data_IF_832456530653
#
_entry.id   IF_832456530653
#
_cell.length_a   1.000
_cell.length_b   1.000
_cell.length_c   1.000
_cell.angle_alpha   90.00
_cell.angle_beta   90.00
_cell.angle_gamma   90.00
#
_symmetry.space_group_name_H-M   'P 1'
#
loop_
_entity.id
_entity.type
_entity.pdbx_description
1 polymer ?
#
# COMPACT_ATOMS: atom_id res chain seq x y z
N UNK A 1 15.89 -13.43 -31.96
CA UNK A 1 15.83 -12.90 -30.47
C UNK A 1 15.93 -11.53 -30.42
N UNK A 2 14.60 -11.13 -29.63
CA UNK A 2 14.72 -9.88 -29.07
C UNK A 2 15.35 -9.97 -28.29
N UNK A 3 16.32 -8.88 -27.90
CA UNK A 3 17.07 -8.87 -26.42
C UNK A 3 16.59 -7.80 -25.59
N UNK A 4 15.74 -7.80 -24.47
CA UNK A 4 15.33 -7.18 -23.59
C UNK A 4 16.73 -6.22 -22.83
N UNK A 5 16.74 -4.96 -22.78
CA UNK A 5 17.38 -4.27 -21.41
C UNK A 5 16.48 -3.92 -20.65
N UNK A 6 17.22 -4.11 -19.25
CA UNK A 6 16.77 -3.80 -17.73
C UNK A 6 17.04 -2.15 -17.81
N UNK A 7 16.09 -1.34 -17.72
CA UNK A 7 16.54 -0.29 -17.15
C UNK A 7 15.91 -0.11 -16.14
N UNK A 8 15.44 -0.61 -15.18
CA UNK A 8 14.90 -0.79 -13.57
C UNK A 8 14.68 -1.94 -12.97
N UNK A 9 15.69 -2.96 -12.51
CA UNK A 9 15.16 -3.70 -12.05
C UNK A 9 15.42 -4.16 -10.02
N UNK A 10 14.61 -3.41 -9.39
CA UNK A 10 14.79 -2.78 -8.18
C UNK A 10 13.86 -3.63 -7.27
N UNK A 11 14.49 -4.63 -6.24
CA UNK A 11 13.80 -4.70 -5.04
C UNK A 11 12.77 -3.86 -4.04
N UNK A 12 11.31 -3.73 -4.02
CA UNK A 12 10.85 -3.05 -3.15
C UNK A 12 10.02 -3.41 -1.89
N UNK A 13 10.52 -2.73 -1.04
CA UNK A 13 9.82 -3.57 0.54
C UNK A 13 8.94 -2.23 0.64
N UNK A 14 7.57 -2.98 1.29
CA UNK A 14 6.26 -2.34 1.66
C UNK A 14 5.73 -2.75 2.89
N UNK A 15 5.99 -2.00 3.99
CA UNK A 15 5.18 -2.66 5.56
C UNK A 15 4.34 -1.52 5.90
N UNK A 16 3.06 -2.32 6.35
CA UNK A 16 1.90 -2.11 6.94
C UNK A 16 1.63 -2.14 8.46
N UNK A 17 1.36 -1.09 9.44
CA UNK A 17 1.48 -1.51 10.44
C UNK A 17 0.64 -0.42 11.58
N UNK A 18 -0.66 -0.66 11.76
CA UNK A 18 -1.34 -0.50 13.11
C UNK A 18 -0.43 -0.07 14.39
N UNK A 19 0.21 0.68 14.61
CA UNK A 19 0.87 0.45 15.96
C UNK A 19 -0.14 1.39 17.24
N UNK A 20 -1.17 1.56 17.17
CA UNK A 20 -1.97 1.35 18.43
C UNK A 20 -1.36 2.80 19.11
N UNK A 21 -0.97 3.52 19.04
CA UNK A 21 -0.56 5.02 19.48
C UNK A 21 0.60 4.81 20.05
N UNK A 22 1.71 3.74 19.98
CA UNK A 22 2.74 3.54 20.70
C UNK A 22 3.63 4.01 20.19
N UNK A 23 4.90 3.92 21.04
CA UNK A 23 6.25 4.46 20.93
C UNK A 23 6.80 3.39 20.45
N UNK A 24 8.14 3.56 19.56
CA UNK A 24 8.63 2.42 19.21
C UNK A 24 10.09 2.11 19.76
N UNK A 25 10.50 3.07 20.74
CA UNK A 25 11.79 2.97 21.60
C UNK A 25 11.88 1.73 21.99
N UNK A 26 11.35 0.88 22.26
CA UNK A 26 11.84 -0.78 22.80
C UNK A 26 11.26 -1.63 21.45
N UNK A 27 11.22 -1.31 20.61
CA UNK A 27 11.04 -2.26 19.08
C UNK A 27 12.29 -2.26 18.24
N UNK A 28 13.06 -3.58 18.74
CA UNK A 28 13.93 -3.98 17.59
C UNK A 28 13.97 -4.17 15.73
N UNK A 29 14.06 -3.45 14.70
CA UNK A 29 13.25 -3.94 13.51
C UNK A 29 14.12 -4.13 12.58
N UNK A 30 15.39 -4.84 13.38
CA UNK A 30 16.01 -5.87 12.30
C UNK A 30 15.62 -6.82 11.43
N UNK A 31 14.30 -7.42 12.65
CA UNK A 31 14.10 -8.93 11.30
C UNK A 31 12.49 -8.30 10.69
N UNK A 32 12.01 -7.17 11.28
CA UNK A 32 11.07 -6.77 10.73
C UNK A 32 11.16 -6.28 9.38
N UNK A 33 12.53 -5.66 9.18
CA UNK A 33 13.46 -5.17 7.88
C UNK A 33 14.06 -5.75 7.12
N UNK A 34 14.24 -7.16 7.41
CA UNK A 34 14.61 -7.99 6.72
C UNK A 34 16.53 -7.71 6.84
N UNK A 35 16.91 -7.23 7.77
CA UNK A 35 18.19 -6.87 7.70
C UNK A 35 19.31 -7.87 8.31
N UNK A 36 18.35 -8.99 8.76
CA UNK A 36 19.23 -9.71 9.36
C UNK A 36 19.25 -11.13 8.13
N UNK A 37 19.41 -10.34 6.70
CA UNK A 37 20.01 -11.63 5.66
C UNK A 37 18.94 -12.20 5.42
N UNK A 38 17.20 -12.33 5.61
CA UNK A 38 15.95 -13.50 5.40
C UNK A 38 15.34 -12.50 4.70
N UNK A 39 16.16 -11.64 3.84
CA UNK A 39 14.92 -11.15 2.51
C UNK A 39 14.68 -11.83 1.19
N UNK A 40 13.58 -11.82 0.68
CA UNK A 40 12.99 -12.20 -0.56
C UNK A 40 13.95 -11.80 -1.78
N UNK A 41 14.12 -10.94 -1.73
CA UNK A 41 14.58 -10.03 -2.66
C UNK A 41 16.10 -10.64 -3.53
N UNK A 42 16.34 -10.69 -4.64
CA UNK A 42 17.13 -11.21 -5.42
C UNK A 42 18.51 -11.11 -4.65
N UNK A 43 19.42 -12.23 -5.13
CA UNK A 43 20.42 -12.43 -4.58
C UNK A 43 20.96 -12.34 -3.18
N UNK A 44 19.66 -12.60 -2.10
CA UNK A 44 19.86 -12.24 -0.94
C UNK A 44 20.07 -10.98 -0.34
N UNK A 45 19.81 -9.91 -1.45
CA UNK A 45 20.18 -8.42 -0.89
C UNK A 45 19.70 -7.42 -0.31
N UNK A 46 19.48 -6.60 0.32
CA UNK A 46 18.58 -5.72 0.93
C UNK A 46 17.81 -5.09 -0.09
N UNK A 47 16.41 -5.00 -0.22
CA UNK A 47 15.73 -4.23 -0.82
C UNK A 47 16.52 -3.04 -1.04
N UNK A 48 15.71 -2.29 -2.63
CA UNK A 48 16.48 -1.25 -2.82
C UNK A 48 16.00 0.29 -2.34
N UNK A 49 14.63 -0.26 -1.86
CA UNK A 49 13.62 0.96 -1.38
C UNK A 49 12.73 0.23 -0.28
N UNK A 50 12.60 0.72 0.49
CA UNK A 50 12.05 0.83 1.31
C UNK A 50 10.41 1.32 1.84
N UNK A 51 9.18 1.30 1.76
CA UNK A 51 8.15 2.34 1.85
C UNK A 51 7.61 1.65 3.03
N UNK A 52 7.56 2.60 3.87
CA UNK A 52 6.78 2.11 5.56
C UNK A 52 5.64 2.92 5.50
N UNK A 53 4.14 2.39 5.97
CA UNK A 53 3.38 2.82 6.28
C UNK A 53 2.72 2.57 7.65
N UNK A 54 2.61 3.81 8.59
CA UNK A 54 1.96 3.47 9.84
C UNK A 54 0.41 4.11 9.96
N UNK A 55 -0.15 3.67 11.01
CA UNK A 55 -1.62 4.06 11.63
C UNK A 55 -1.90 3.54 12.56
N UNK A 56 -2.43 4.73 13.57
CA UNK A 56 -3.04 5.06 14.79
C UNK A 56 -1.25 5.66 15.75
N UNK A 57 -0.35 5.93 14.55
CA UNK A 57 0.91 6.77 15.07
C UNK A 57 0.25 7.83 16.00
N UNK A 58 1.02 8.25 17.35
CA UNK A 58 0.62 9.08 18.47
C UNK A 58 0.49 10.40 17.95
N UNK A 59 -0.51 11.37 18.03
CA UNK A 59 -0.85 12.68 17.38
C UNK A 59 -0.39 13.81 18.08
N UNK A 60 0.11 13.57 20.03
CA UNK A 60 0.00 14.29 20.75
C UNK A 60 1.55 15.26 20.56
N UNK A 61 2.65 14.80 19.52
CA UNK A 61 3.89 14.94 19.40
C UNK A 61 4.04 16.81 18.92
N UNK A 62 2.54 17.46 18.96
CA UNK A 62 2.30 18.71 18.20
C UNK A 62 3.37 19.78 18.18
N UNK A 63 4.28 19.82 18.56
CA UNK A 63 5.40 20.38 19.18
C UNK A 63 6.71 19.84 18.45
N UNK A 64 7.10 19.96 17.20
CA UNK A 64 8.18 19.31 16.74
C UNK A 64 8.35 19.74 14.78
N UNK A 65 8.24 21.18 14.75
CA UNK A 65 8.44 22.20 13.62
C UNK A 65 9.69 21.64 12.22
N UNK A 66 10.62 20.65 13.48
CA UNK A 66 11.92 20.65 13.20
C UNK A 66 12.03 19.11 13.17
N UNK A 67 11.62 17.98 13.77
CA UNK A 67 11.55 16.75 13.90
C UNK A 67 10.63 15.89 13.36
N UNK A 68 11.48 14.70 13.09
CA UNK A 68 10.26 13.43 12.32
C UNK A 68 9.64 12.75 13.43
N UNK A 69 8.90 12.22 13.20
CA UNK A 69 7.81 11.33 14.20
C UNK A 69 9.16 10.28 14.53
N UNK A 70 8.80 9.69 15.64
CA UNK A 70 9.70 8.90 16.26
C UNK A 70 9.96 7.73 15.35
N UNK A 71 8.79 6.75 14.75
CA UNK A 71 8.90 6.10 14.10
C UNK A 71 9.62 5.97 12.50
N UNK A 72 9.62 7.36 12.09
CA UNK A 72 10.18 7.48 11.15
C UNK A 72 11.79 7.66 11.71
N UNK A 73 11.96 8.42 12.86
CA UNK A 73 13.46 8.71 13.47
C UNK A 73 14.06 7.21 13.70
N UNK A 74 13.11 5.81 14.20
CA UNK A 74 13.53 4.62 14.39
C UNK A 74 13.93 3.88 13.37
N UNK A 75 13.53 3.82 12.21
CA UNK A 75 13.77 3.42 10.80
C UNK A 75 15.00 3.55 10.44
N UNK A 76 15.11 5.01 10.41
CA UNK A 76 16.36 6.16 9.62
C UNK A 76 17.36 5.76 10.73
N UNK A 77 17.53 5.46 12.34
CA UNK A 77 18.41 4.29 12.70
C UNK A 77 18.66 3.11 12.48
N UNK A 78 17.37 2.23 12.17
CA UNK A 78 17.66 1.10 11.95
C UNK A 78 18.62 0.98 9.93
N UNK A 79 18.33 1.83 9.48
CA UNK A 79 19.00 1.82 7.68
C UNK A 79 20.14 2.13 7.56
N UNK A 80 20.17 3.30 8.64
CA UNK A 80 21.55 4.21 8.62
C UNK A 80 23.02 3.75 8.34
N UNK A 81 22.91 2.40 8.64
CA UNK A 81 24.74 1.42 8.78
C UNK A 81 24.43 0.99 7.48
N UNK A 82 23.23 1.01 6.80
CA UNK A 82 22.96 -0.32 5.34
C UNK A 82 22.74 1.53 3.88
N UNK A 83 23.51 2.34 4.02
CA UNK A 83 23.56 3.32 2.95
C UNK A 83 22.06 4.16 2.10
N UNK A 84 20.87 3.84 3.35
CA UNK A 84 19.90 4.56 2.81
C UNK A 84 20.10 5.83 3.18
N UNK A 85 19.20 6.49 2.62
CA UNK A 85 18.60 8.10 2.77
C UNK A 85 16.94 8.29 2.82
N UNK A 86 16.46 8.78 3.60
CA UNK A 86 15.25 9.35 3.62
C UNK A 86 14.11 10.01 2.15
N UNK A 87 13.51 9.74 1.94
CA UNK A 87 13.33 10.26 0.58
C UNK A 87 12.30 11.24 1.05
N UNK A 88 11.24 10.90 1.38
CA UNK A 88 10.44 11.63 2.13
C UNK A 88 9.47 11.22 3.06
N UNK A 89 8.09 11.81 3.69
CA UNK A 89 6.80 11.12 4.53
C UNK A 89 6.35 12.27 4.66
N UNK A 90 4.89 11.68 4.62
CA UNK A 90 3.76 12.61 5.31
C UNK A 90 3.18 11.84 6.26
N UNK A 91 2.09 12.90 7.16
CA UNK A 91 1.72 12.26 8.05
C UNK A 91 -0.08 13.14 7.92
N UNK A 92 -0.95 12.65 8.02
CA UNK A 92 -2.28 13.04 8.14
C UNK A 92 -2.84 12.31 9.76
N UNK A 93 -2.99 13.09 10.81
CA UNK A 93 -3.39 12.67 12.18
C UNK A 93 -2.45 11.87 12.60
N UNK A 94 -2.89 10.44 12.43
CA UNK A 94 -2.33 9.28 13.22
C UNK A 94 -1.98 8.29 12.10
N UNK A 95 -2.03 8.81 10.87
CA UNK A 95 -1.63 7.90 9.20
C UNK A 95 -0.39 8.56 8.95
N UNK A 96 0.54 7.67 8.85
CA UNK A 96 1.62 8.11 8.53
C UNK A 96 2.38 7.44 7.23
N UNK A 97 2.98 7.95 6.33
CA UNK A 97 3.86 6.99 5.13
C UNK A 97 5.43 7.58 5.37
N UNK A 98 5.80 6.88 5.01
CA UNK A 98 7.99 6.98 4.65
C UNK A 98 8.35 6.27 3.68
N UNK A 99 9.48 6.63 3.30
CA UNK A 99 10.38 6.62 2.16
C UNK A 99 11.67 6.71 2.66
N UNK A 100 12.52 5.52 2.08
CA UNK A 100 13.75 5.38 2.22
C UNK A 100 14.46 4.57 1.16
N UNK A 101 15.73 4.99 0.50
CA UNK A 101 16.15 4.42 -0.95
C UNK A 101 17.22 4.51 -0.87
N UNK A 102 18.11 3.33 -1.29
CA UNK A 102 19.68 3.72 -1.19
C UNK A 102 19.99 4.76 -1.95
N UNK A 103 21.43 4.89 -1.79
CA UNK A 103 21.62 6.18 -2.47
C UNK A 103 22.11 5.95 -3.56
N UNK A 104 22.04 5.03 -4.12
CA UNK A 104 22.11 4.55 -5.98
C UNK A 104 21.11 5.27 -6.76
N UNK A 105 20.33 4.96 -5.97
CA UNK A 105 18.57 5.16 -6.52
C UNK A 105 18.34 6.59 -6.67
N UNK A 106 18.92 7.32 -5.82
CA UNK A 106 18.52 8.69 -5.65
C UNK A 106 18.56 9.96 -7.27
N UNK A 107 19.69 9.60 -7.92
CA UNK A 107 19.68 10.38 -9.06
C UNK A 107 18.08 9.99 -10.16
N UNK A 108 17.97 9.25 -10.02
CA UNK A 108 16.44 8.29 -10.80
C UNK A 108 15.39 8.75 -10.21
N UNK A 109 15.57 9.36 -9.14
CA UNK A 109 14.05 10.08 -7.98
C UNK A 109 13.41 10.81 -8.69
N UNK A 110 12.49 11.34 -9.60
CA UNK A 110 12.29 12.66 -9.99
C UNK A 110 10.75 13.03 -9.46
N UNK A 111 10.40 14.32 -9.43
CA UNK A 111 8.84 15.08 -9.13
C UNK A 111 8.74 14.32 -7.52
N UNK A 112 9.19 14.57 -6.75
CA UNK A 112 8.42 13.37 -5.96
C UNK A 112 7.47 14.01 -5.01
N UNK A 113 6.15 13.75 -4.50
CA UNK A 113 5.51 14.66 -3.97
C UNK A 113 4.57 13.94 -2.76
N UNK A 114 4.03 14.63 -2.39
CA UNK A 114 3.38 13.88 -0.85
C UNK A 114 1.84 14.50 -0.97
N UNK A 115 0.63 13.67 -0.86
CA UNK A 115 -0.57 14.35 -0.70
C UNK A 115 -1.34 13.38 0.44
N UNK A 116 -2.41 14.02 0.81
CA UNK A 116 -3.46 13.43 1.52
C UNK A 116 -4.78 13.70 1.22
N UNK A 117 -5.31 12.60 1.96
CA UNK A 117 -6.57 12.72 1.96
C UNK A 117 -7.64 12.36 2.85
N UNK A 118 -8.57 13.39 3.56
CA UNK A 118 -9.17 12.96 4.59
C UNK A 118 -10.94 12.38 4.28
N UNK A 119 -10.95 11.60 5.27
CA UNK A 119 -12.49 10.48 5.29
C UNK A 119 -13.05 10.52 6.21
N UNK A 120 -12.84 10.77 7.38
CA UNK A 120 -12.85 10.63 8.90
C UNK A 120 -14.52 11.86 8.77
N UNK A 121 -15.56 11.78 9.69
CA UNK A 121 -16.76 12.12 9.35
C UNK A 121 -17.16 12.80 8.21
N UNK A 122 -17.31 11.84 6.83
CA UNK A 122 -17.36 12.58 5.39
C UNK A 122 -16.14 13.25 5.25
N UNK A 123 -14.96 13.47 5.21
CA UNK A 123 -14.00 13.89 4.88
C UNK A 123 -13.76 15.41 5.83
N UNK A 124 -14.54 15.61 7.45
CA UNK A 124 -14.41 16.44 8.09
C UNK A 124 -13.07 16.46 9.09
N UNK A 125 -12.81 15.44 8.96
CA UNK A 125 -12.19 14.55 9.66
C UNK A 125 -10.83 13.97 9.78
N UNK A 126 -9.10 13.52 9.92
CA UNK A 126 -8.36 13.43 9.27
C UNK A 126 -7.89 11.97 10.00
N UNK A 127 -8.48 11.37 10.98
CA UNK A 127 -8.30 10.01 11.57
C UNK A 127 -8.93 9.09 11.01
N UNK A 128 -9.01 9.15 9.71
CA UNK A 128 -9.27 8.29 8.24
C UNK A 128 -8.74 8.75 7.21
N UNK A 129 -8.13 8.16 6.31
CA UNK A 129 -8.42 8.68 4.74
C UNK A 129 -7.01 8.32 4.35
N UNK A 130 -5.86 8.48 4.14
CA UNK A 130 -5.08 8.20 3.05
C UNK A 130 -3.69 9.45 2.96
N UNK A 131 -2.60 8.73 3.07
CA UNK A 131 -1.52 9.97 2.64
C UNK A 131 -0.70 8.62 1.63
N UNK A 132 0.04 9.58 0.88
CA UNK A 132 0.61 9.03 0.03
C UNK A 132 2.49 9.45 -0.19
N UNK A 133 3.14 9.38 -1.29
CA UNK A 133 4.49 9.29 -1.83
C UNK A 133 3.76 8.89 -2.86
N UNK A 134 4.74 9.87 -4.06
CA UNK A 134 4.47 9.44 -4.96
C UNK A 134 5.89 9.78 -6.33
N UNK A 135 6.30 9.15 -6.94
CA UNK A 135 7.75 9.63 -7.95
C UNK A 135 7.68 9.20 -9.27
N UNK A 136 8.87 10.28 -10.00
CA UNK A 136 9.40 9.66 -11.60
C UNK A 136 10.38 8.71 -10.77
N UNK A 137 10.11 7.42 -10.94
CA UNK A 137 11.32 6.50 -10.65
C UNK A 137 11.45 5.96 -11.81
N UNK A 138 12.82 6.14 -12.15
CA UNK A 138 13.69 5.19 -13.85
C UNK A 138 12.63 5.97 -14.61
N UNK A 139 12.03 6.91 -14.65
CA UNK A 139 11.19 7.53 -15.75
C UNK A 139 9.89 7.04 -16.05
N UNK A 140 9.48 5.98 -15.04
CA UNK A 140 7.90 5.92 -14.73
C UNK A 140 7.44 6.83 -13.30
N UNK A 141 6.18 6.76 -13.86
CA UNK A 141 5.23 7.25 -12.78
C UNK A 141 4.96 5.64 -11.77
N UNK A 142 4.94 6.41 -10.55
CA UNK A 142 4.89 5.69 -9.37
C UNK A 142 3.94 5.98 -8.10
N UNK A 143 2.76 5.25 -7.57
CA UNK A 143 2.39 5.85 -6.51
C UNK A 143 2.32 4.91 -5.47
N UNK A 144 2.84 5.28 -3.89
CA UNK A 144 2.63 4.47 -2.91
C UNK A 144 1.48 5.24 -1.82
N UNK A 145 0.18 4.39 -1.80
CA UNK A 145 -0.62 4.92 -0.74
C UNK A 145 -0.93 3.67 0.34
N UNK A 146 -0.61 5.05 1.58
CA UNK A 146 -0.79 4.51 3.12
C UNK A 146 -2.35 4.68 3.29
N UNK A 147 -3.73 3.56 3.54
CA UNK A 147 -4.56 4.23 3.99
C UNK A 147 -4.96 3.41 5.40
N UNK A 148 -6.05 4.61 6.33
CA UNK A 148 -6.59 3.82 7.71
C UNK A 148 -7.84 3.91 7.22
N UNK A 149 -9.00 3.01 6.85
CA UNK A 149 -10.12 3.45 6.70
C UNK A 149 -11.83 2.77 7.52
N UNK A 150 -12.55 3.14 7.32
CA UNK A 150 -13.67 3.20 8.86
C UNK A 150 -13.66 1.74 9.07
N UNK A 151 -13.50 1.83 10.60
CA UNK A 151 -13.34 0.56 11.17
C UNK A 151 -14.48 -0.28 11.73
N UNK A 152 -14.62 -1.19 12.34
CA UNK A 152 -15.75 -2.21 12.95
C UNK A 152 -16.76 -2.97 11.94
N UNK A 153 -17.07 -4.06 12.32
CA UNK A 153 -17.77 -4.80 10.87
C UNK A 153 -18.78 -4.97 10.31
N UNK A 154 -19.40 -4.06 10.81
CA UNK A 154 -20.75 -3.56 9.94
C UNK A 154 -20.55 -1.78 9.22
N UNK A 155 -19.22 -1.59 9.00
CA UNK A 155 -18.87 -0.26 8.71
C UNK A 155 -18.12 -0.37 7.09
N UNK A 156 -18.95 -1.40 6.36
CA UNK A 156 -18.13 -1.97 5.37
C UNK A 156 -18.71 -0.85 4.34
N UNK A 157 -20.13 -0.56 3.98
CA UNK A 157 -20.45 0.89 3.77
C UNK A 157 -19.42 2.04 3.66
N UNK A 158 -18.93 2.47 4.62
CA UNK A 158 -18.37 3.58 4.88
C UNK A 158 -16.59 3.38 4.53
N UNK A 159 -16.39 2.06 4.47
CA UNK A 159 -15.21 1.72 3.80
C UNK A 159 -15.07 1.59 2.85
N UNK A 160 -16.25 1.69 1.82
CA UNK A 160 -16.35 1.21 -0.32
C UNK A 160 -16.03 3.29 -0.21
N UNK A 161 -17.11 3.92 0.84
CA UNK A 161 -17.08 5.59 0.96
C UNK A 161 -15.70 5.86 0.88
N UNK A 162 -14.95 5.92 1.91
CA UNK A 162 -13.68 6.13 2.07
C UNK A 162 -13.39 5.45 1.24
N UNK A 163 -12.55 4.43 0.21
CA UNK A 163 -11.88 4.69 -0.75
C UNK A 163 -12.48 5.58 -1.98
N UNK A 164 -13.78 5.35 -2.33
CA UNK A 164 -13.95 6.70 -3.42
C UNK A 164 -13.70 7.99 -3.01
N UNK A 165 -13.76 8.32 -2.02
CA UNK A 165 -13.08 9.82 -1.82
C UNK A 165 -12.07 9.83 -1.79
N UNK A 166 -10.82 8.57 -1.35
CA UNK A 166 -9.45 9.06 -1.92
C UNK A 166 -9.33 8.56 -3.15
N UNK A 167 -9.62 7.83 -4.26
CA UNK A 167 -9.39 7.93 -5.60
C UNK A 167 -10.26 9.22 -6.47
N UNK A 168 -11.47 9.84 -5.62
CA UNK A 168 -11.81 11.05 -6.52
C UNK A 168 -10.88 12.21 -5.99
N UNK A 169 -10.41 12.42 -4.91
CA UNK A 169 -10.14 13.67 -4.26
C UNK A 169 -8.75 13.79 -4.33
N UNK A 170 -7.88 12.55 -3.98
CA UNK A 170 -6.18 12.75 -3.80
C UNK A 170 -5.54 13.09 -5.04
N UNK A 171 -5.07 14.22 -5.52
CA UNK A 171 -4.78 14.82 -6.69
C UNK A 171 -3.49 15.18 -6.39
N UNK A 172 -2.44 14.76 -7.05
CA UNK A 172 -0.94 15.26 -7.90
C UNK A 172 -0.94 16.26 -9.01
N UNK A 173 0.14 17.16 -8.17
CA UNK A 173 0.50 18.46 -9.25
C UNK A 173 1.29 17.62 -10.40
N UNK A 174 1.70 16.85 -10.50
CA UNK A 174 2.86 16.58 -11.69
C UNK A 174 1.94 15.93 -13.07
N UNK A 175 2.65 16.64 -14.33
CA UNK A 175 1.64 15.97 -15.39
C UNK A 175 1.77 14.95 -15.80
N UNK A 176 0.78 14.14 -16.97
CA UNK A 176 0.21 12.82 -16.81
C UNK A 176 0.06 11.91 -15.62
N UNK A 177 0.24 12.37 -14.29
CA UNK A 177 -0.21 11.70 -13.56
C UNK A 177 -0.92 12.48 -12.36
N UNK A 178 -1.65 13.08 -12.42
CA UNK A 178 -2.66 13.74 -11.52
C UNK A 178 -3.74 13.05 -10.64
N UNK A 179 -3.86 11.90 -10.98
CA UNK A 179 -4.62 10.85 -9.77
C UNK A 179 -3.94 9.23 -9.43
N UNK A 180 -4.30 8.73 -8.61
CA UNK A 180 -3.83 7.92 -8.16
C UNK A 180 -3.63 6.66 -9.34
N UNK A 181 -4.87 6.32 -9.76
CA UNK A 181 -4.82 5.45 -10.83
C UNK A 181 -4.14 5.70 -12.53
N UNK A 182 -3.65 6.97 -12.95
CA UNK A 182 -2.84 7.68 -13.71
C UNK A 182 -1.70 6.91 -13.40
N UNK A 183 -1.03 6.78 -12.79
CA UNK A 183 0.38 6.19 -12.59
C UNK A 183 0.75 4.90 -12.82
N UNK A 184 1.99 4.87 -13.46
CA UNK A 184 2.34 3.13 -14.12
C UNK A 184 2.04 1.91 -13.20
N UNK A 185 2.47 2.46 -11.99
CA UNK A 185 2.74 1.45 -10.77
C UNK A 185 2.10 2.42 -9.91
N UNK A 186 1.35 1.24 -9.07
CA UNK A 186 0.09 1.75 -7.61
C UNK A 186 0.63 0.69 -7.15
N UNK A 187 1.07 1.12 -5.66
CA UNK A 187 1.06 0.06 -4.38
C UNK A 187 0.27 0.93 -3.36
N UNK A 188 -1.12 0.27 -2.93
CA UNK A 188 -1.91 0.95 -1.75
C UNK A 188 -1.91 -0.13 -0.55
N UNK A 189 -1.55 -0.17 0.52
CA UNK A 189 -1.75 -0.42 1.56
C UNK A 189 -2.05 0.23 2.79
N UNK A 190 -2.05 -0.78 3.75
CA UNK A 190 -2.55 -0.07 5.31
C UNK A 190 -3.51 -0.89 5.88
N UNK A 191 -3.99 0.01 7.05
CA UNK A 191 -5.44 -0.74 7.77
C UNK A 191 -6.42 -0.43 7.02
N UNK A 192 -7.01 -1.44 6.19
CA UNK A 192 -7.78 -1.35 5.42
C UNK A 192 -9.37 -1.72 5.97
N UNK A 193 -8.98 -2.65 7.34
CA UNK A 193 -10.48 -2.62 8.20
C UNK A 193 -11.54 -3.68 7.33
N UNK A 194 -11.26 -3.88 6.63
CA UNK A 194 -12.22 -5.11 6.01
C UNK A 194 -11.82 -6.34 6.87
N UNK A 195 -12.95 -6.84 7.08
CA UNK A 195 -13.62 -7.80 8.08
C UNK A 195 -14.41 -9.31 7.39
N UNK A 196 -14.77 -10.07 7.99
CA UNK A 196 -15.37 -10.89 7.47
C UNK A 196 -16.79 -10.94 7.54
N UNK A 197 -17.11 -11.50 6.17
CA UNK A 197 -18.98 -11.15 5.89
C UNK A 197 -19.45 -12.57 6.78
N UNK A 198 -20.75 -12.40 6.71
CA UNK A 198 -21.76 -13.20 7.72
C UNK A 198 -21.68 -13.38 8.86
N UNK A 199 -21.91 -14.49 9.69
CA UNK A 199 -22.29 -14.64 11.22
C UNK A 199 -21.72 -15.25 11.90
N UNK A 200 -20.16 -16.17 11.42
CA UNK A 200 -20.04 -16.68 12.21
C UNK A 200 -19.08 -15.84 13.56
N UNK A 201 -19.27 -16.27 14.76
CA UNK A 201 -18.52 -15.63 15.87
C UNK A 201 -17.36 -15.83 15.70
N UNK A 202 -16.48 -15.23 17.19
CA UNK A 202 -15.51 -14.51 16.89
C UNK A 202 -14.72 -16.21 17.27
N UNK A 203 -14.85 -16.77 17.99
CA UNK A 203 -14.96 -18.20 18.36
C UNK A 203 -14.38 -19.42 17.27
N UNK A 204 -15.62 -19.44 16.25
CA UNK A 204 -15.53 -20.11 14.97
C UNK A 204 -14.50 -19.47 14.32
N UNK A 205 -13.98 -18.50 14.10
CA UNK A 205 -13.34 -17.86 13.29
C UNK A 205 -11.73 -18.03 13.76
N UNK A 206 -11.85 -18.40 15.36
CA UNK A 206 -10.39 -18.57 16.18
C UNK A 206 -10.14 -20.26 15.71
N UNK A 207 -11.19 -21.05 15.51
CA UNK A 207 -10.96 -22.46 15.70
C UNK A 207 -10.92 -22.55 14.24
N UNK A 208 -10.98 -21.60 13.05
CA UNK A 208 -10.77 -22.03 11.71
C UNK A 208 -9.57 -21.65 11.64
N UNK A 209 -8.93 -20.24 12.32
CA UNK A 209 -7.57 -20.06 12.18
C UNK A 209 -6.52 -21.17 13.35
N UNK A 210 -6.75 -21.83 13.79
CA UNK A 210 -5.66 -22.47 14.29
C UNK A 210 -5.93 -24.21 13.88
N UNK A 211 -6.72 -24.36 13.09
CA UNK A 211 -7.04 -24.95 11.80
C UNK A 211 -6.44 -24.63 10.41
N UNK A 212 -5.58 -23.76 10.83
CA UNK A 212 -5.16 -22.76 9.10
C UNK A 212 -6.16 -23.33 8.21
N UNK A 213 -7.14 -22.86 8.47
CA UNK A 213 -8.52 -22.77 7.36
C UNK A 213 -8.26 -21.70 6.98
N UNK A 214 -7.45 -20.79 6.39
CA UNK A 214 -7.05 -19.71 6.33
C UNK A 214 -7.93 -19.30 4.50
N UNK A 215 -7.64 -20.25 3.53
CA UNK A 215 -8.13 -20.24 2.50
C UNK A 215 -9.76 -20.03 2.27
N UNK A 216 -10.44 -20.55 3.29
CA UNK A 216 -11.94 -20.51 3.58
C UNK A 216 -12.57 -19.68 4.27
N UNK A 217 -11.96 -19.02 4.99
CA UNK A 217 -12.13 -17.93 6.02
C UNK A 217 -12.14 -16.45 4.90
N UNK A 218 -10.82 -16.55 3.76
CA UNK A 218 -10.50 -15.63 3.01
C UNK A 218 -11.86 -15.79 1.90
N UNK A 219 -12.50 -16.71 1.51
CA UNK A 219 -13.66 -16.45 1.01
C UNK A 219 -14.84 -16.10 1.33
N UNK A 220 -15.20 -15.67 2.28
CA UNK A 220 -15.97 -14.58 3.66
C UNK A 220 -15.50 -13.21 3.57
N UNK A 221 -13.80 -13.01 3.51
CA UNK A 221 -13.23 -11.46 3.53
C UNK A 221 -14.28 -10.90 2.65
N UNK A 222 -14.36 -9.48 3.25
CA UNK A 222 -14.88 -8.22 2.44
C UNK A 222 -14.27 -7.64 1.62
N UNK A 223 -12.79 -7.63 1.60
CA UNK A 223 -12.19 -6.88 0.59
C UNK A 223 -12.24 -8.13 -0.31
N UNK A 224 -11.81 -9.24 -0.44
CA UNK A 224 -12.20 -10.13 -1.67
C UNK A 224 -13.38 -10.10 -2.37
N UNK A 225 -14.31 -10.35 -1.63
CA UNK A 225 -15.82 -10.15 -2.00
C UNK A 225 -16.20 -8.68 -2.56
N UNK A 226 -15.19 -7.71 -2.52
CA UNK A 226 -15.87 -6.80 -2.95
C UNK A 226 -15.22 -6.28 -4.19
N UNK A 227 -13.45 -6.68 -4.23
CA UNK A 227 -13.11 -6.57 -5.61
C UNK A 227 -13.48 -7.50 -6.75
N UNK A 228 -13.77 -9.00 -6.32
CA UNK A 228 -14.60 -9.66 -7.24
C UNK A 228 -16.01 -8.67 -7.79
N UNK A 229 -16.30 -8.85 -7.11
CA UNK A 229 -18.09 -7.63 -7.39
C UNK A 229 -17.93 -6.27 -8.36
N UNK A 230 -16.50 -6.17 -8.35
CA UNK A 230 -16.21 -4.70 -8.75
C UNK A 230 -16.41 -3.12 -7.87
N UNK A 231 -17.01 -3.17 -7.30
CA UNK A 231 -17.19 -2.39 -6.44
C UNK A 231 -15.95 -1.01 -5.99
N UNK A 232 -15.20 -1.77 -5.57
CA UNK A 232 -13.76 -1.21 -4.81
C UNK A 232 -12.59 -1.71 -4.72
N UNK A 233 -11.25 -1.52 -5.01
CA UNK A 233 -9.72 -1.96 -5.34
C UNK A 233 -9.94 -3.10 -6.21
N UNK A 234 -11.46 -2.93 -7.40
CA UNK A 234 -10.99 -3.80 -8.56
C UNK A 234 -10.09 -4.20 -9.31
N UNK A 235 -9.30 -2.91 -9.46
CA UNK A 235 -8.10 -2.58 -10.46
C UNK A 235 -6.86 -2.89 -9.73
N UNK A 236 -6.94 -3.06 -8.82
CA UNK A 236 -5.61 -3.53 -8.02
C UNK A 236 -5.54 -5.27 -8.10
N UNK A 237 -4.41 -5.64 -7.99
CA UNK A 237 -4.36 -6.91 -7.32
C UNK A 237 -3.92 -7.34 -6.21
N UNK A 238 -3.57 -8.62 -5.42
CA UNK A 238 -3.42 -9.33 -4.18
C UNK A 238 -2.89 -10.24 -4.34
N UNK A 239 -1.79 -10.80 -3.53
CA UNK A 239 -1.36 -12.41 -3.28
C UNK A 239 -2.43 -12.37 -2.41
N UNK A 240 -3.57 -13.50 -2.68
CA UNK A 240 -3.92 -14.28 -1.46
C UNK A 240 -3.29 -14.59 0.11
N UNK A 241 -3.63 -13.42 1.24
CA UNK A 241 -2.68 -14.01 2.59
C UNK A 241 -2.46 -15.71 2.81
N UNK A 242 -1.46 -16.06 3.07
CA UNK A 242 -1.10 -17.08 3.55
C UNK A 242 -0.52 -17.28 4.75
N UNK A 243 -1.19 -16.11 5.98
CA UNK A 243 -0.82 -15.75 7.41
C UNK A 243 -2.24 -15.85 7.94
N UNK A 244 -2.23 -16.44 9.27
CA UNK A 244 -3.39 -15.89 10.11
C UNK A 244 -3.64 -14.01 9.93
N UNK A 245 -5.11 -13.75 10.47
CA UNK A 245 -5.19 -12.57 10.74
C UNK A 245 -4.80 -11.83 11.48
N UNK A 246 -4.61 -10.27 10.81
CA UNK A 246 -3.68 -9.42 11.49
C UNK A 246 -4.13 -8.54 12.97
N UNK A 247 -5.34 -8.98 13.01
CA UNK A 247 -6.41 -7.98 14.27
C UNK A 247 -7.02 -9.12 14.65
N UNK A 248 -7.53 -8.81 16.19
CA UNK A 248 -7.19 -8.37 17.10
C UNK A 248 -6.76 -8.81 18.24
N UNK A 249 -5.40 -8.55 18.52
CA UNK A 249 -4.55 -9.34 19.28
C UNK A 249 -4.71 -8.49 21.25
N UNK A 250 -4.66 -9.46 21.80
CA UNK A 250 -4.41 -9.29 23.23
C UNK A 250 -2.96 -8.44 22.77
N UNK A 251 -2.38 -7.14 23.25
CA UNK A 251 -1.39 -6.42 23.22
C UNK A 251 -0.32 -7.07 24.20
N UNK A 252 1.07 -7.26 23.65
CA UNK A 252 2.16 -7.93 24.31
C UNK A 252 2.22 -9.56 24.26
N UNK A 253 1.07 -10.06 23.70
CA UNK A 253 0.75 -11.59 23.25
C UNK A 253 0.54 -12.12 21.71
N UNK A 254 0.60 -13.39 21.34
CA UNK A 254 -0.28 -13.82 20.12
C UNK A 254 -1.92 -14.37 20.93
N UNK A 255 -2.18 -13.88 21.77
CA UNK A 255 -3.36 -14.25 21.80
C UNK A 255 -4.77 -13.41 21.17
N UNK A 256 -5.58 -13.86 20.39
CA UNK A 256 -6.91 -13.20 19.79
C UNK A 256 -7.73 -12.67 20.89
N UNK A 257 -7.83 -11.22 20.90
CA UNK A 257 -9.23 -10.55 21.91
C UNK A 257 -10.40 -10.73 21.02
N UNK A 258 -11.10 -12.13 21.32
CA UNK A 258 -12.42 -12.49 21.13
C UNK A 258 -13.46 -11.72 20.80
N UNK A 259 -13.44 -10.22 22.06
CA UNK A 259 -13.92 -9.29 21.87
C UNK A 259 -14.69 -8.58 20.46
N UNK A 260 -13.00 -9.19 19.35
CA UNK A 260 -13.57 -8.66 17.77
C UNK A 260 -13.53 -10.64 17.18
N UNK A 261 -13.75 -10.60 16.26
CA UNK A 261 -13.75 -11.41 15.19
C UNK A 261 -11.91 -11.08 14.46
N UNK A 262 -11.82 -12.35 14.64
CA UNK A 262 -10.22 -12.53 14.13
C UNK A 262 -10.30 -11.93 12.16
N UNK A 263 -9.69 -11.32 11.65
CA UNK A 263 -9.91 -10.31 10.14
C UNK A 263 -8.49 -9.97 9.71
N UNK A 264 -8.22 -9.96 8.14
CA UNK A 264 -7.18 -9.50 7.73
C UNK A 264 -7.60 -8.11 7.61
N UNK A 265 -7.13 -7.02 8.50
CA UNK A 265 -7.60 -5.87 8.35
C UNK A 265 -6.08 -5.16 7.62
N UNK A 266 -4.91 -5.72 7.73
CA UNK A 266 -3.82 -4.88 7.43
C UNK A 266 -3.45 -5.45 6.16
N UNK A 267 -3.40 -4.56 4.72
CA UNK A 267 -3.44 -5.33 3.35
C UNK A 267 -2.49 -5.00 2.35
N UNK A 268 -1.96 -5.73 1.35
CA UNK A 268 -0.90 -4.46 0.81
C UNK A 268 -1.63 -5.39 -0.58
N UNK A 269 -1.52 -4.04 -1.58
CA UNK A 269 -2.07 -4.40 -3.33
C UNK A 269 -1.25 -3.81 -3.86
N UNK A 270 -1.33 -4.35 -5.32
CA UNK A 270 -0.64 -3.02 -6.37
C UNK A 270 -1.23 -3.20 -7.72
N UNK A 271 -0.83 -2.50 -8.34
CA UNK A 271 -1.46 -2.66 -10.38
C UNK A 271 -0.22 -1.67 -11.02
N UNK A 272 -0.06 -2.45 -12.23
CA UNK A 272 0.75 -2.00 -13.46
C UNK A 272 0.16 -1.87 -14.00
N UNK A 273 0.12 -0.70 -14.82
CA UNK A 273 -0.36 -0.57 -15.88
C UNK A 273 0.97 -1.08 -17.40
N UNK A 274 0.92 -2.79 -16.99
CA UNK A 274 1.23 -3.12 -18.21
C UNK A 274 1.10 -2.74 -20.14
N UNK A 275 2.19 -2.53 -20.88
CA UNK A 275 1.89 -2.58 -21.64
C UNK A 275 1.25 -1.59 -22.61
N UNK A 276 1.71 0.00 -21.74
CA UNK A 276 1.29 1.49 -22.18
C UNK A 276 2.41 1.57 -23.02
N UNK A 277 3.65 1.72 -23.58
CA UNK A 277 4.13 2.36 -24.23
C UNK A 277 4.77 1.05 -25.28
N UNK A 278 5.39 1.56 -26.54
CA UNK A 278 5.46 0.70 -27.36
C UNK A 278 6.90 0.56 -27.21
N UNK A 279 7.09 -1.09 -26.75
CA UNK A 279 8.84 -1.42 -26.70
C UNK A 279 8.71 -1.24 -25.27
N UNK A 280 8.11 -1.26 -24.28
CA UNK A 280 8.48 -1.02 -22.77
C UNK A 280 7.78 -1.87 -21.85
N UNK A 281 8.35 -3.29 -21.27
CA UNK A 281 7.60 -3.86 -20.32
C UNK A 281 7.60 -3.17 -19.18
N UNK A 282 6.67 -3.19 -18.70
CA UNK A 282 6.59 -2.82 -16.84
C UNK A 282 5.51 -3.77 -15.91
N UNK A 283 6.48 -4.46 -15.51
CA UNK A 283 5.94 -5.51 -14.10
C UNK A 283 6.52 -5.41 -12.67
N UNK A 284 5.63 -5.92 -11.89
CA UNK A 284 5.87 -5.62 -10.50
C UNK A 284 5.40 -6.80 -10.21
N UNK A 285 6.51 -8.18 -9.92
CA UNK A 285 6.70 -9.22 -9.30
C UNK A 285 6.15 -9.22 -7.93
N UNK A 286 5.34 -9.70 -7.25
CA UNK A 286 5.27 -10.14 -5.64
C UNK A 286 5.85 -10.78 -5.14
N UNK A 287 7.44 -10.98 -4.20
CA UNK A 287 7.91 -11.89 -3.84
C UNK A 287 7.96 -12.60 -2.44
N UNK A 288 7.31 -11.59 -1.71
CA UNK A 288 6.63 -11.91 -0.40
C UNK A 288 5.61 -11.23 0.32
N UNK A 289 4.95 -11.96 0.84
CA UNK A 289 3.49 -11.59 1.67
C UNK A 289 3.64 -12.56 2.81
N UNK A 290 3.66 -11.62 4.17
CA UNK A 290 3.93 -11.95 5.62
C UNK A 290 3.43 -11.15 6.45
N UNK A 291 3.05 -11.82 7.48
CA UNK A 291 2.51 -11.16 8.96
C UNK A 291 3.99 -11.73 9.37
N UNK A 292 4.48 -9.91 10.58
CA UNK A 292 5.30 -10.58 11.45
C UNK A 292 4.64 -11.10 12.91
N UNK A 293 4.62 -12.05 13.60
CA UNK A 293 3.67 -12.27 14.82
C UNK A 293 4.40 -11.59 16.25
N UNK A 294 6.10 -11.84 15.71
CA UNK A 294 7.01 -11.53 17.17
C UNK A 294 6.84 -10.12 17.75
N UNK A 295 5.93 -9.44 16.56
CA UNK A 295 5.94 -8.10 17.02
C UNK A 295 4.63 -8.10 17.68
N UNK A 296 4.65 -8.22 19.08
CA UNK A 296 3.16 -7.83 19.98
C UNK A 296 2.65 -6.27 20.67
N UNK A 297 4.05 -5.53 20.10
CA UNK A 297 3.58 -3.79 20.89
C UNK A 297 1.85 -3.33 20.83
N UNK A 298 1.54 -3.88 19.59
CA UNK A 298 -0.23 -3.38 18.74
C UNK A 298 -0.65 -4.45 19.34
N UNK A 299 -2.34 -4.61 18.91
CA UNK A 299 -3.33 -5.04 19.29
C UNK A 299 -3.32 -5.45 17.63
N UNK A 300 -3.15 -5.27 16.58
CA UNK A 300 -2.43 -5.46 15.10
C UNK A 300 -0.80 -5.93 14.70
N UNK A 301 -0.69 -6.98 13.77
CA UNK A 301 0.50 -7.45 13.54
C UNK A 301 1.07 -6.92 12.42
N UNK A 302 2.14 -6.74 12.45
CA UNK A 302 2.88 -5.77 10.88
C UNK A 302 2.94 -6.61 9.76
N UNK A 303 2.31 -5.98 8.63
CA UNK A 303 2.45 -6.86 7.49
C UNK A 303 3.60 -6.01 6.71
N UNK A 304 4.34 -7.08 5.67
CA UNK A 304 4.80 -6.68 4.97
C UNK A 304 4.61 -7.41 3.57
N UNK A 305 5.36 -6.61 2.40
CA UNK A 305 5.65 -7.22 0.79
C UNK A 305 6.76 -6.81 0.55
N UNK A 306 7.15 -7.88 -0.67
CA UNK A 306 8.43 -7.36 -0.96
C UNK A 306 8.13 -7.80 -2.67
N UNK A 307 8.43 -6.62 -3.54
CA UNK A 307 8.34 -6.62 -5.00
C UNK A 307 9.63 -6.61 -5.65
N UNK A 308 9.66 -7.34 -7.10
CA UNK A 308 10.46 -6.69 -8.33
C UNK A 308 9.54 -6.22 -9.40
N UNK A 309 10.33 -4.94 -9.00
CA UNK A 309 9.84 -3.44 -9.74
C UNK A 309 10.65 -3.32 -11.11
N UNK A 310 10.57 -3.94 -12.63
CA UNK A 310 11.12 -3.94 -13.78
C UNK A 310 10.52 -2.89 -14.60
N UNK A 311 11.75 -2.39 -15.00
CA UNK A 311 10.90 -1.53 -16.32
C UNK A 311 12.06 -1.77 -17.49
N UNK A 312 11.70 -2.82 -18.72
CA UNK A 312 12.24 -3.79 -19.39
C UNK A 312 11.99 -2.80 -20.92
N UNK A 313 12.75 -2.81 -21.68
CA UNK A 313 12.96 -2.00 -22.89
C UNK A 313 13.30 -3.21 -24.32
N UNK A 314 12.37 -3.57 -25.63
CA UNK A 314 12.93 -4.00 -25.76
C UNK A 314 13.87 -3.45 -27.50
N UNK A 315 14.75 -4.24 -28.01
CA UNK A 315 15.46 -3.92 -29.03
C UNK A 315 16.17 -2.31 -28.95
N UNK A 316 15.99 -1.73 -27.62
CA UNK A 316 16.60 -0.54 -27.96
C UNK A 316 16.96 -0.27 -26.22
N UNK A 317 17.80 0.58 -26.04
CA UNK A 317 18.14 1.50 -24.49
C UNK A 317 17.66 2.72 -24.64
N UNK A 318 17.08 2.81 -23.34
CA UNK A 318 16.37 4.27 -23.32
C UNK A 318 17.49 5.00 -22.15
N UNK A 319 17.45 6.28 -21.79
CA UNK A 319 17.79 7.18 -21.01
C UNK A 319 16.45 7.38 -20.31
N UNK A 320 16.93 7.38 -18.86
CA UNK A 320 15.75 7.97 -17.82
C UNK A 320 15.00 9.18 -18.63
N UNK A 321 15.69 10.40 -19.18
CA UNK A 321 15.30 11.38 -19.71
C UNK A 321 14.23 11.06 -20.66
N UNK A 322 14.57 10.13 -21.57
CA UNK A 322 13.91 9.66 -22.70
C UNK A 322 12.53 9.07 -22.59
N UNK A 323 12.50 7.83 -21.70
CA UNK A 323 11.53 7.59 -20.86
C UNK A 323 10.83 8.45 -20.24
N UNK A 324 11.18 9.24 -19.14
CA UNK A 324 10.45 10.57 -18.82
C UNK A 324 9.51 11.38 -19.70
N UNK A 325 10.08 11.45 -21.05
CA UNK A 325 9.60 12.22 -22.00
C UNK A 325 8.13 11.75 -22.27
N UNK A 326 8.46 10.13 -22.33
CA UNK A 326 7.37 9.16 -23.47
C UNK A 326 6.36 8.92 -22.17
N UNK A 327 6.60 9.06 -20.99
CA UNK A 327 5.06 8.52 -20.20
C UNK A 327 4.58 9.80 -19.61
N UNK A 328 5.46 10.93 -19.13
CA UNK A 328 4.99 12.23 -18.68
C UNK A 328 4.04 13.01 -19.37
N UNK A 329 4.46 12.61 -20.95
CA UNK A 329 3.56 13.20 -22.04
C UNK A 329 4.38 14.88 -22.08
N UNK A 330 6.03 14.95 -22.57
CA UNK A 330 6.29 15.80 -22.90
C UNK A 330 7.39 15.25 -24.39
N UNK A 331 6.56 15.57 -25.50
CA UNK A 331 6.65 16.32 -26.58
C UNK A 331 5.46 16.42 -27.57
N UNK A 332 5.78 17.10 -28.51
CA UNK A 332 5.12 17.81 -29.99
C UNK A 332 4.64 16.72 -30.57
N UNK A 333 3.62 15.96 -30.82
CA UNK A 333 3.26 15.68 -32.29
C UNK A 333 1.78 14.58 -32.15
N UNK A 334 0.97 15.09 -33.14
CA UNK A 334 -0.22 15.27 -33.50
C UNK A 334 -1.71 14.41 -32.52
N UNK A 335 -2.22 14.86 -32.58
CA UNK A 335 -3.54 14.08 -32.01
C UNK A 335 -4.19 12.65 -32.46
N UNK A 336 -3.74 11.84 -31.81
CA UNK A 336 -4.49 10.36 -31.81
C UNK A 336 -5.78 10.73 -31.06
N UNK A 337 -6.85 10.16 -31.51
CA UNK A 337 -8.05 10.84 -30.50
C UNK A 337 -8.15 10.30 -28.97
N UNK A 338 -8.32 10.70 -27.82
CA UNK A 338 -9.26 10.36 -26.79
C UNK A 338 -10.00 9.40 -26.65
N UNK A 339 -10.01 7.87 -26.59
CA UNK A 339 -10.72 7.43 -26.36
C UNK A 339 -10.93 7.51 -24.71
N UNK A 340 -11.76 8.19 -24.50
CA UNK A 340 -12.58 8.69 -23.15
C UNK A 340 -13.03 7.35 -23.03
N UNK A 341 -12.61 6.24 -22.36
CA UNK A 341 -13.70 5.42 -21.28
C UNK A 341 -14.28 5.58 -20.59
N UNK A 342 -15.36 6.09 -21.54
CA UNK A 342 -16.61 7.15 -20.21
C UNK A 342 -17.48 5.87 -19.14
N UNK A 343 -16.86 5.57 -18.19
CA UNK A 343 -17.71 5.00 -17.43
C UNK A 343 -18.86 5.33 -17.00
N UNK A 344 -19.84 4.77 -17.63
CA UNK A 344 -21.21 4.69 -17.88
C UNK A 344 -21.72 4.20 -16.55
N UNK A 345 -21.80 4.64 -15.38
CA UNK A 345 -22.76 4.35 -14.10
C UNK A 345 -23.81 3.64 -14.86
N UNK A 346 -24.46 2.69 -14.35
CA UNK A 346 -25.59 1.78 -14.26
C UNK A 346 -26.13 1.90 -12.78
N UNK A 347 -27.02 3.02 -12.78
CA UNK A 347 -27.57 2.99 -11.62
C UNK A 347 -28.64 2.23 -12.13
N UNK A 348 -29.15 1.34 -11.67
CA UNK A 348 -30.15 0.30 -11.51
C UNK A 348 -30.65 0.53 -9.51
N UNK A 349 -31.33 1.48 -10.12
CA UNK A 349 -32.82 1.97 -8.82
C UNK A 349 -33.34 1.09 -9.74
N UNK A 350 -33.87 -0.26 -8.50
CA UNK A 350 -35.22 -0.88 -8.67
C UNK A 350 -35.14 -1.14 -7.00
N UNK A 351 -35.94 -0.27 -6.29
CA UNK A 351 -36.62 -0.31 -4.87
C UNK A 351 -37.84 -1.40 -5.10
N UNK A 352 -37.70 -2.60 -4.56
CA UNK A 352 -38.86 -3.52 -4.53
C UNK A 352 -38.67 -3.92 -2.93
N UNK A 353 -39.43 -3.48 -2.07
CA UNK A 353 -40.06 -4.11 -0.92
C UNK A 353 -40.37 -5.73 -0.81
N UNK A 354 -39.93 -6.61 -0.40
CA UNK A 354 -40.47 -7.32 0.66
C UNK A 354 -39.77 -8.14 1.69
N UNK A 355 -40.94 -7.88 2.73
CA UNK A 355 -41.05 -8.42 3.95
C UNK A 355 -40.30 -9.98 3.98
N UNK A 356 -39.12 -10.55 4.41
CA UNK A 356 -39.41 -11.55 5.65
C UNK A 356 -38.04 -12.14 6.47
#
# INVERSE_FOLDING_TARGET
MVTATAIADLCIFLLTWNVGTHSPQNQDLNSLLSLNGNTTCPDNQLPDIYVIGFQEVSTTQVLKIFNDDPWVLKIADSLHDHQFVKVDSKQLQGILITMFAQHKHIPHMKEIETEATRTGLGGLWGNKGAVSIRLSLYGTGVAFICSHLAAHDEKLKERIEDYHQIVDNHKYNAQGYRRIFDHDFVFWFGDLNFRLSGDMSAWDVRTDVENERYADLLKLDQLNLLREKGNAFSLLEEQQPNFAPTFKFVEGTNDYNLKRRPAWCDRILHRVQSNIYPGITLSASQLSYQSHMDYTLSDHKPVSATFNYKVEAANRTYTDEELHEMTHGSASSPATPNVSLTFAFVVLAAVSYIQL
#
